data_IF_783809968192
#
_entry.id   IF_783809968192
#
_cell.length_a   1.000
_cell.length_b   1.000
_cell.length_c   1.000
_cell.angle_alpha   90.00
_cell.angle_beta   90.00
_cell.angle_gamma   90.00
#
_symmetry.space_group_name_H-M   'P 1'
#
loop_
_entity.id
_entity.type
_entity.pdbx_description
1 polymer ?
#
# COMPACT_ATOMS: atom_id res chain seq x y z
N UNK A 1 16.64 3.42 4.63
CA UNK A 1 17.59 2.09 4.26
C UNK A 1 17.20 1.64 2.78
N UNK A 2 18.19 0.80 2.39
CA UNK A 2 18.13 0.25 1.05
C UNK A 2 16.71 -0.93 1.11
N UNK A 3 17.16 -1.59 1.80
CA UNK A 3 15.25 -2.24 1.79
C UNK A 3 13.81 -1.18 2.42
N UNK A 4 14.07 0.11 2.88
CA UNK A 4 12.17 0.69 2.97
C UNK A 4 12.35 1.23 1.14
N UNK A 5 13.75 1.21 0.72
CA UNK A 5 13.74 1.79 -0.42
C UNK A 5 12.62 0.81 -1.51
N UNK A 6 13.25 -0.57 -1.38
CA UNK A 6 13.05 -1.31 -2.06
C UNK A 6 11.18 -1.75 -1.73
N UNK A 7 10.99 -1.61 -0.52
CA UNK A 7 9.74 -1.92 0.34
C UNK A 7 8.72 -1.19 -0.47
N UNK A 8 8.93 0.26 -0.35
CA UNK A 8 8.14 1.23 -0.99
C UNK A 8 7.64 1.12 -2.43
N UNK A 9 9.05 0.83 -3.60
CA UNK A 9 9.09 0.45 -4.68
C UNK A 9 8.00 -0.62 -5.10
N UNK A 10 8.27 -1.55 -4.53
CA UNK A 10 7.21 -2.63 -4.19
C UNK A 10 5.53 -1.86 -4.09
N UNK A 11 5.68 -1.88 -3.44
CA UNK A 11 4.22 -0.90 -2.69
C UNK A 11 3.65 -0.23 -3.60
N UNK A 12 4.50 0.27 -4.31
CA UNK A 12 4.32 1.50 -5.28
C UNK A 12 3.54 0.42 -6.64
N UNK A 13 4.25 -0.39 -7.24
CA UNK A 13 4.38 -1.25 -8.20
C UNK A 13 3.02 -1.85 -8.04
N UNK A 14 2.86 -2.42 -6.71
CA UNK A 14 1.49 -3.02 -6.64
C UNK A 14 0.41 -2.65 -6.86
N UNK A 15 0.11 -1.12 -6.01
CA UNK A 15 -0.81 -0.54 -6.33
C UNK A 15 -1.28 -0.07 -7.42
N UNK A 16 0.14 0.11 -8.22
CA UNK A 16 -0.22 1.07 -9.66
C UNK A 16 -0.68 0.39 -10.44
N UNK A 17 -0.75 -1.25 -10.37
CA UNK A 17 -1.81 -2.44 -11.47
C UNK A 17 -3.35 -2.27 -10.33
N UNK A 18 -3.60 -1.53 -9.10
CA UNK A 18 -4.80 -2.03 -8.18
C UNK A 18 -5.76 -0.94 -8.45
N UNK A 19 -6.28 -0.95 -9.43
CA UNK A 19 -7.50 0.80 -9.60
C UNK A 19 -8.33 1.07 -8.69
N UNK A 20 -8.62 -0.18 -8.03
CA UNK A 20 -9.82 -0.36 -6.30
C UNK A 20 -8.75 0.00 -5.53
N UNK A 21 -7.32 -0.31 -5.38
CA UNK A 21 -6.54 -0.12 -4.03
C UNK A 21 -6.80 -1.56 -3.57
N UNK A 22 -5.90 -1.83 -3.10
CA UNK A 22 -5.57 -3.03 -1.84
C UNK A 22 -5.90 -3.26 -0.66
N UNK A 23 -5.78 -4.30 0.44
CA UNK A 23 -5.86 -4.30 2.17
C UNK A 23 -4.30 -4.18 2.35
N UNK A 24 -3.79 -3.77 3.64
CA UNK A 24 -2.81 -4.43 3.87
C UNK A 24 -2.59 -5.27 4.14
N UNK A 25 -3.35 -6.78 4.80
CA UNK A 25 -3.64 -7.79 4.50
C UNK A 25 -3.04 -8.34 3.05
N UNK A 26 -3.53 -8.05 1.96
CA UNK A 26 -3.43 -8.64 0.75
C UNK A 26 -2.11 -8.16 -0.09
N UNK A 27 -1.84 -6.91 0.40
CA UNK A 27 -0.23 -5.86 0.41
C UNK A 27 0.76 -7.49 0.89
N UNK A 28 0.51 -7.45 2.17
CA UNK A 28 1.52 -8.42 2.68
C UNK A 28 1.59 -9.43 2.09
N UNK A 29 0.59 -10.31 1.84
CA UNK A 29 0.34 -11.72 1.68
C UNK A 29 1.22 -11.98 0.20
N UNK A 30 1.29 -10.81 -0.68
CA UNK A 30 1.81 -10.83 -1.80
C UNK A 30 3.38 -10.57 -1.66
N UNK A 31 4.05 -9.16 -0.83
CA UNK A 31 5.43 -8.77 -0.84
C UNK A 31 5.85 -10.38 -0.25
N UNK A 32 5.35 -10.68 1.05
CA UNK A 32 6.05 -12.32 1.36
C UNK A 32 6.61 -13.13 0.94
N UNK A 33 6.10 -13.12 -0.49
CA UNK A 33 6.60 -14.55 -1.85
C UNK A 33 7.24 -13.84 -2.59
N UNK A 34 7.61 -12.44 -2.10
CA UNK A 34 8.91 -11.69 -2.56
C UNK A 34 10.21 -11.23 -1.73
N UNK A 35 9.60 -11.27 -0.70
CA UNK A 35 10.78 -10.92 0.37
C UNK A 35 9.86 -11.20 1.85
N UNK A 36 10.27 -12.40 2.41
CA UNK A 36 9.89 -12.95 3.74
C UNK A 36 9.89 -12.50 4.86
N UNK A 37 10.93 -11.27 4.58
CA UNK A 37 10.97 -10.27 5.70
C UNK A 37 10.15 -9.29 6.57
N UNK A 38 9.29 -9.27 5.40
CA UNK A 38 8.04 -8.06 5.50
C UNK A 38 7.08 -8.73 6.20
N UNK A 39 6.62 -7.36 6.82
CA UNK A 39 4.93 -7.39 7.56
C UNK A 39 4.21 -6.51 7.58
N UNK A 40 3.26 -6.97 8.64
CA UNK A 40 2.30 -5.48 7.95
C UNK A 40 2.61 -4.37 9.00
N UNK A 41 2.86 -4.31 10.22
CA UNK A 41 3.82 -3.07 10.60
C UNK A 41 4.52 -2.12 9.75
N UNK A 42 5.37 -2.64 8.99
CA UNK A 42 6.48 -1.98 8.11
C UNK A 42 5.79 -1.62 7.11
N UNK A 43 4.82 -2.21 6.42
CA UNK A 43 3.91 -1.45 5.17
C UNK A 43 3.15 -0.59 6.22
N UNK A 44 2.34 -1.06 7.41
CA UNK A 44 1.78 0.63 7.99
C UNK A 44 2.32 1.83 7.87
N UNK A 45 3.58 1.30 8.61
CA UNK A 45 3.97 2.57 9.02
C UNK A 45 4.75 3.24 8.04
N UNK A 46 5.27 2.99 6.65
CA UNK A 46 5.64 3.34 5.65
C UNK A 46 4.57 4.26 4.68
N UNK A 47 3.40 3.38 4.53
CA UNK A 47 2.01 4.13 4.30
C UNK A 47 1.73 5.53 5.06
N UNK A 48 1.97 5.24 6.31
CA UNK A 48 1.48 6.65 7.14
C UNK A 48 2.48 7.79 7.11
N UNK A 49 3.89 6.98 6.80
CA UNK A 49 5.22 7.94 6.55
C UNK A 49 5.16 8.56 5.20
N UNK A 50 4.59 8.39 4.05
CA UNK A 50 3.90 8.73 2.57
C UNK A 50 2.79 9.31 2.17
N UNK A 51 2.13 9.91 3.07
CA UNK A 51 0.83 10.64 2.45
C UNK A 51 0.32 10.81 1.24
N UNK A 52 1.04 11.54 0.53
CA UNK A 52 1.37 12.22 -0.48
C UNK A 52 1.08 10.79 -1.70
N UNK A 53 2.19 9.96 -1.26
CA UNK A 53 2.52 9.13 -2.14
C UNK A 53 1.38 8.13 -2.38
N UNK A 54 0.93 7.48 -0.74
CA UNK A 54 -0.03 6.03 -0.54
C UNK A 54 -1.58 6.87 -0.13
N UNK A 55 -2.23 6.48 -0.28
CA UNK A 55 -3.58 7.20 0.63
C UNK A 55 -4.82 5.72 0.99
N UNK A 56 -4.29 5.78 2.15
CA UNK A 56 -5.41 4.86 2.83
C UNK A 56 -6.82 5.17 2.90
N UNK A 57 -8.12 4.61 2.62
CA UNK A 57 -8.80 4.66 2.54
C UNK A 57 -9.56 4.05 3.62
N UNK A 58 -10.71 4.02 4.10
CA UNK A 58 -11.61 3.63 5.20
C UNK A 58 -12.85 3.29 4.45
N UNK A 59 -13.80 2.06 4.52
CA UNK A 59 -14.97 1.86 3.21
C UNK A 59 -16.10 1.33 4.44
N UNK A 60 -17.19 1.75 4.23
CA UNK A 60 -18.29 0.48 5.23
C UNK A 60 -18.61 1.04 6.16
N UNK A 61 -19.26 0.44 7.36
CA UNK A 61 -19.94 0.53 8.47
C UNK A 61 -19.74 -0.66 9.30
N UNK A 62 -19.51 -0.38 10.63
CA UNK A 62 -19.71 -1.54 11.14
C UNK A 62 -18.60 -2.57 11.09
N UNK A 63 -19.08 -3.81 11.44
CA UNK A 63 -18.12 -5.05 10.26
C UNK A 63 -17.91 -5.00 9.16
N UNK A 64 -18.21 -4.16 8.44
CA UNK A 64 -18.22 -3.90 6.61
C UNK A 64 -17.11 -2.98 6.84
N UNK A 65 -16.47 -2.70 7.52
CA UNK A 65 -15.24 -1.82 7.43
C UNK A 65 -14.30 -2.52 7.04
N UNK A 66 -14.10 -2.08 5.23
CA UNK A 66 -12.54 -2.03 4.31
C UNK A 66 -11.63 -0.71 5.00
N UNK A 67 -10.76 -1.33 5.48
CA UNK A 67 -9.10 -0.39 5.00
C UNK A 67 -8.75 -1.40 3.61
N UNK A 68 -8.61 0.13 3.01
CA UNK A 68 -7.65 -0.01 1.48
C UNK A 68 -6.62 0.85 1.17
N UNK A 69 -5.71 0.73 0.73
CA UNK A 69 -4.56 1.63 0.25
C UNK A 69 -4.67 1.86 -0.98
N UNK A 70 -4.41 3.15 -2.07
CA UNK A 70 -3.97 3.41 -3.14
C UNK A 70 -2.75 4.01 -3.55
N UNK A 71 -2.17 3.77 -4.64
CA UNK A 71 -0.86 4.52 -4.86
C UNK A 71 -1.86 5.82 -6.04
N UNK A 72 -0.68 6.95 -5.55
CA UNK A 72 -1.14 8.40 -5.63
C UNK A 72 -0.20 9.19 -6.96
N UNK A 73 1.13 7.94 -6.75
CA UNK A 73 2.30 9.02 -7.39
C UNK A 73 2.49 9.61 -8.77
N UNK A 74 1.15 9.26 -9.35
CA UNK A 74 0.72 9.48 -11.01
C UNK A 74 -0.67 10.62 -11.20
N UNK A 75 -0.87 10.73 -10.17
CA UNK A 75 -3.12 11.17 -10.05
C UNK A 75 -3.03 12.59 -10.68
N UNK A 76 -1.67 13.43 -10.84
CA UNK A 76 -1.49 14.80 -11.22
C UNK A 76 -0.93 15.00 -12.76
N UNK A 77 -0.72 13.59 -13.46
CA UNK A 77 -0.55 13.66 -14.64
C UNK A 77 -1.62 13.31 -15.64
N UNK A 78 -2.79 12.84 -14.86
CA UNK A 78 -3.37 12.49 -15.30
C UNK A 78 -5.09 13.68 -15.57
N UNK A 79 -4.61 14.92 -15.43
CA UNK A 79 -5.42 15.66 -15.91
C UNK A 79 -5.14 16.50 -17.36
#
# INVERSE_FOLDING_TARGET
TQHEMCLIALIATFLNVHPFGASIDYLCSYLIKIDSNVNAGDIESLLERFPNLFKKHTSGIGATLVKNCKFLGFSSISN
#
